data_IF_834265839882
#
_entry.id   IF_834265839882
#
_cell.length_a   1.000
_cell.length_b   1.000
_cell.length_c   1.000
_cell.angle_alpha   90.00
_cell.angle_beta   90.00
_cell.angle_gamma   90.00
#
_symmetry.space_group_name_H-M   'P 1'
#
loop_
_entity.id
_entity.type
_entity.pdbx_description
1 polymer ?
#
# COMPACT_ATOMS: atom_id res chain seq x y z
N UNK A 1 -50.39 -32.16 -55.90
CA UNK A 1 -50.93 -31.54 -55.14
C UNK A 1 -50.67 -32.44 -54.01
N UNK A 2 -49.75 -32.75 -53.35
CA UNK A 2 -48.89 -31.88 -52.54
C UNK A 2 -49.38 -32.33 -50.87
N UNK A 3 -48.46 -32.68 -50.27
CA UNK A 3 -48.30 -32.43 -48.62
C UNK A 3 -49.06 -33.33 -47.82
N UNK A 4 -48.16 -34.29 -47.25
CA UNK A 4 -48.58 -35.22 -46.59
C UNK A 4 -47.39 -35.08 -45.39
N UNK A 5 -47.77 -34.97 -44.30
CA UNK A 5 -46.43 -35.20 -43.06
C UNK A 5 -45.23 -34.39 -42.91
N UNK A 6 -45.33 -33.06 -42.69
CA UNK A 6 -44.02 -32.42 -42.05
C UNK A 6 -43.92 -31.76 -41.35
N UNK A 7 -45.16 -31.72 -40.27
CA UNK A 7 -45.53 -30.84 -38.62
C UNK A 7 -45.19 -32.19 -37.41
N UNK A 8 -44.60 -32.80 -37.65
CA UNK A 8 -44.34 -33.26 -35.88
C UNK A 8 -42.53 -34.26 -35.90
N UNK A 9 -41.58 -33.31 -36.53
CA UNK A 9 -40.14 -33.50 -36.74
C UNK A 9 -39.72 -32.15 -36.22
N UNK A 10 -39.98 -31.30 -35.93
CA UNK A 10 -39.51 -30.12 -35.33
C UNK A 10 -39.73 -29.37 -33.81
N UNK A 11 -40.38 -30.47 -33.04
CA UNK A 11 -40.42 -29.90 -31.43
C UNK A 11 -39.53 -31.13 -30.44
N UNK A 12 -38.84 -31.83 -31.07
CA UNK A 12 -37.58 -33.16 -30.81
C UNK A 12 -36.25 -32.21 -30.80
N UNK A 13 -36.35 -31.45 -31.88
CA UNK A 13 -34.88 -30.87 -32.25
C UNK A 13 -34.64 -29.41 -31.31
N UNK A 14 -35.46 -28.56 -30.73
CA UNK A 14 -35.12 -27.41 -30.07
C UNK A 14 -35.01 -27.48 -28.09
N UNK A 15 -35.18 -28.96 -28.35
CA UNK A 15 -34.61 -28.94 -26.64
C UNK A 15 -33.01 -29.62 -26.32
N UNK A 16 -32.38 -30.27 -27.19
CA UNK A 16 -31.05 -30.22 -27.50
C UNK A 16 -30.32 -29.05 -27.91
N UNK A 17 -30.98 -28.04 -28.32
CA UNK A 17 -29.86 -26.58 -28.82
C UNK A 17 -29.93 -25.78 -27.71
N UNK A 18 -30.88 -26.08 -26.65
CA UNK A 18 -31.10 -24.76 -25.35
C UNK A 18 -29.65 -25.35 -24.05
N UNK A 19 -29.67 -26.92 -24.05
CA UNK A 19 -28.37 -27.82 -23.38
C UNK A 19 -27.30 -27.42 -23.56
N UNK A 20 -26.98 -27.13 -24.80
CA UNK A 20 -25.37 -26.49 -25.47
C UNK A 20 -24.55 -25.94 -25.15
N UNK A 21 -25.11 -24.43 -24.29
CA UNK A 21 -24.83 -23.21 -24.70
C UNK A 21 -24.78 -22.96 -23.03
N UNK A 22 -24.80 -23.58 -22.07
CA UNK A 22 -24.70 -23.76 -20.19
C UNK A 22 -23.79 -24.69 -20.30
N UNK A 23 -23.36 -25.89 -21.10
CA UNK A 23 -22.29 -26.87 -21.24
C UNK A 23 -20.94 -26.12 -20.95
N UNK A 24 -21.06 -25.16 -22.47
CA UNK A 24 -19.88 -24.18 -22.97
C UNK A 24 -19.16 -23.15 -22.20
N UNK A 25 -19.89 -22.75 -21.45
CA UNK A 25 -19.97 -21.35 -20.24
C UNK A 25 -19.63 -21.60 -19.40
N UNK A 26 -19.69 -23.22 -18.74
CA UNK A 26 -19.00 -23.94 -17.18
C UNK A 26 -17.73 -24.44 -17.73
N UNK A 27 -17.67 -24.64 -18.92
CA UNK A 27 -16.52 -25.27 -19.13
C UNK A 27 -15.08 -24.25 -19.71
N UNK A 28 -15.59 -22.82 -20.50
CA UNK A 28 -14.69 -21.86 -20.47
C UNK A 28 -14.51 -21.12 -19.00
N UNK A 29 -15.33 -21.07 -17.85
CA UNK A 29 -14.94 -20.59 -16.96
C UNK A 29 -14.16 -21.78 -15.89
N UNK A 30 -14.66 -23.07 -16.23
CA UNK A 30 -13.32 -24.19 -15.49
C UNK A 30 -11.91 -24.12 -15.84
N UNK A 31 -12.11 -23.68 -17.38
CA UNK A 31 -10.33 -23.89 -17.87
C UNK A 31 -9.68 -22.41 -17.55
N UNK A 32 -10.39 -21.00 -17.40
CA UNK A 32 -9.72 -20.14 -17.04
C UNK A 32 -8.89 -19.76 -15.85
N UNK A 33 -10.34 -20.82 -14.64
CA UNK A 33 -10.11 -20.94 -13.36
C UNK A 33 -8.68 -21.52 -13.38
N UNK A 34 -8.40 -22.71 -13.92
CA UNK A 34 -7.35 -23.49 -14.00
C UNK A 34 -6.44 -22.95 -14.11
N UNK A 35 -6.43 -22.22 -15.63
CA UNK A 35 -5.06 -21.74 -15.76
C UNK A 35 -4.63 -20.51 -15.01
N UNK A 36 -5.56 -19.70 -14.39
CA UNK A 36 -5.37 -18.71 -13.06
C UNK A 36 -4.50 -19.44 -12.21
N UNK A 37 -4.78 -20.50 -11.70
CA UNK A 37 -4.60 -21.11 -10.71
C UNK A 37 -2.98 -22.00 -10.85
N UNK A 38 -3.05 -21.90 -11.76
CA UNK A 38 -1.62 -22.66 -12.71
C UNK A 38 -0.34 -21.74 -12.47
N UNK A 39 -1.08 -20.67 -12.92
CA UNK A 39 0.30 -19.38 -12.96
C UNK A 39 0.51 -19.14 -11.56
N UNK A 40 -0.76 -19.12 -10.98
CA UNK A 40 -0.51 -18.43 -9.44
C UNK A 40 0.63 -19.43 -8.82
N UNK A 41 0.39 -20.83 -8.86
CA UNK A 41 1.24 -21.66 -8.42
C UNK A 41 2.62 -21.38 -9.04
N UNK A 42 2.94 -21.64 -10.47
CA UNK A 42 4.27 -21.40 -10.76
C UNK A 42 5.03 -19.76 -10.48
N UNK A 43 4.31 -18.98 -10.10
CA UNK A 43 4.56 -17.10 -9.54
C UNK A 43 5.26 -17.94 -8.29
N UNK A 44 4.64 -18.49 -7.54
CA UNK A 44 4.61 -18.95 -6.32
C UNK A 44 5.92 -19.62 -5.92
N UNK A 45 6.51 -20.90 -6.78
CA UNK A 45 7.16 -21.57 -7.17
C UNK A 45 8.63 -20.83 -7.37
N UNK A 46 8.63 -19.28 -8.42
CA UNK A 46 9.19 -18.69 -8.74
C UNK A 46 9.98 -17.60 -7.82
N UNK A 47 8.89 -17.20 -6.94
CA UNK A 47 9.21 -16.56 -5.87
C UNK A 47 10.31 -17.10 -4.43
N UNK A 48 9.53 -18.22 -4.31
CA UNK A 48 10.44 -19.13 -3.46
C UNK A 48 11.80 -19.44 -4.20
N UNK A 49 11.78 -19.98 -5.04
CA UNK A 49 13.49 -20.00 -5.81
C UNK A 49 14.27 -18.81 -5.48
N UNK A 50 13.36 -17.56 -6.08
CA UNK A 50 14.56 -16.45 -5.81
C UNK A 50 14.98 -15.92 -4.71
N UNK A 51 13.94 -16.33 -3.05
CA UNK A 51 14.31 -16.34 -2.41
C UNK A 51 15.46 -17.24 -1.60
N UNK A 52 15.55 -18.56 -2.00
CA UNK A 52 16.63 -19.42 -1.69
C UNK A 52 17.62 -19.13 -2.45
N UNK A 53 17.57 -18.18 -3.12
CA UNK A 53 19.01 -18.11 -4.18
C UNK A 53 19.28 -16.17 -2.96
N UNK A 54 19.16 -15.94 -2.44
CA UNK A 54 19.75 -15.28 -1.70
C UNK A 54 20.10 -14.71 -0.58
N UNK A 55 21.27 -14.30 -0.48
CA UNK A 55 22.45 -14.00 0.44
C UNK A 55 21.62 -13.39 1.74
N UNK A 56 22.22 -13.39 2.89
CA UNK A 56 21.31 -12.71 4.00
C UNK A 56 21.13 -11.23 4.00
N UNK A 57 22.08 -10.62 3.60
CA UNK A 57 22.30 -9.32 3.18
C UNK A 57 21.01 -9.22 2.79
N UNK A 58 20.78 -9.33 1.48
CA UNK A 58 19.05 -8.89 0.75
C UNK A 58 18.40 -9.60 0.99
N UNK A 59 17.97 -10.64 2.34
CA UNK A 59 16.96 -11.25 2.64
C UNK A 59 16.63 -9.90 3.47
N UNK A 60 17.44 -9.61 4.19
CA UNK A 60 17.38 -8.19 5.30
C UNK A 60 17.15 -7.18 5.10
N UNK A 61 17.67 -6.85 4.04
CA UNK A 61 17.46 -5.45 3.33
C UNK A 61 16.18 -5.34 2.69
N UNK A 62 15.38 -6.22 2.32
CA UNK A 62 13.57 -6.53 1.97
C UNK A 62 13.02 -6.11 2.62
N UNK A 63 13.37 -6.38 3.81
CA UNK A 63 12.44 -5.96 4.89
C UNK A 63 12.46 -4.27 5.41
N UNK A 64 13.27 -3.94 4.71
CA UNK A 64 13.19 -1.97 5.36
C UNK A 64 12.92 -1.33 3.83
N UNK A 65 12.26 -0.56 4.27
CA UNK A 65 12.10 0.74 3.19
C UNK A 65 12.70 2.19 3.99
N UNK A 66 13.83 2.76 3.74
CA UNK A 66 14.42 3.78 4.11
C UNK A 66 13.86 4.85 3.33
N UNK A 67 14.61 6.08 4.22
CA UNK A 67 13.99 7.45 3.60
C UNK A 67 15.57 7.52 2.93
N UNK A 68 15.67 9.04 2.09
CA UNK A 68 17.18 9.60 1.66
C UNK A 68 16.40 11.21 2.19
N UNK A 69 17.86 11.83 2.06
CA UNK A 69 17.97 12.89 2.37
C UNK A 69 18.72 14.09 1.35
N UNK A 70 18.13 14.76 1.50
CA UNK A 70 18.83 16.06 0.27
C UNK A 70 17.55 15.61 -1.26
N UNK A 71 18.38 16.52 -2.30
CA UNK A 71 17.57 16.10 -3.91
C UNK A 71 18.44 15.14 -4.77
N UNK A 72 19.54 14.91 -3.93
CA UNK A 72 20.22 13.73 -4.95
C UNK A 72 20.56 12.35 -4.38
N UNK A 73 20.79 11.62 -5.11
CA UNK A 73 21.30 10.23 -4.62
C UNK A 73 22.74 10.20 -3.93
N UNK A 74 23.02 10.48 -2.75
CA UNK A 74 23.96 10.67 -2.17
C UNK A 74 24.62 9.52 -1.49
N UNK A 75 26.05 9.64 -0.97
CA UNK A 75 26.79 8.39 -0.40
C UNK A 75 25.89 7.18 0.49
N UNK A 76 25.12 7.70 0.96
CA UNK A 76 24.35 7.37 2.17
C UNK A 76 23.70 6.60 1.81
N UNK A 77 22.27 6.92 0.95
CA UNK A 77 21.25 6.17 0.03
C UNK A 77 22.41 5.07 -1.12
N UNK A 78 23.19 5.38 -2.00
CA UNK A 78 23.88 5.00 -2.25
C UNK A 78 24.33 3.22 -1.95
N UNK A 79 24.87 3.27 -0.57
CA UNK A 79 25.23 2.76 0.96
C UNK A 79 24.30 1.53 0.98
N UNK A 80 22.93 2.21 1.23
CA UNK A 80 21.85 1.48 1.65
C UNK A 80 21.33 0.91 0.51
N UNK A 81 21.12 1.31 -0.27
CA UNK A 81 21.01 0.18 -1.79
C UNK A 81 22.22 -0.73 -2.17
N UNK A 82 23.31 -0.09 -2.17
CA UNK A 82 24.48 -1.16 -2.86
C UNK A 82 25.04 -1.95 -1.81
N UNK A 83 25.03 -1.58 -0.22
CA UNK A 83 25.59 -2.26 0.41
C UNK A 83 24.63 -3.52 1.43
N UNK A 84 23.93 -2.51 1.76
CA UNK A 84 22.54 -3.13 2.78
C UNK A 84 21.39 -3.33 1.99
N UNK A 85 21.14 -3.83 0.84
CA UNK A 85 20.19 -4.20 0.03
C UNK A 85 19.15 -4.11 -0.19
N UNK A 86 18.76 -3.13 0.60
CA UNK A 86 17.40 -2.42 1.05
C UNK A 86 16.22 -2.50 0.40
N UNK A 87 14.74 -3.23 0.96
CA UNK A 87 13.83 -3.05 -0.23
C UNK A 87 13.05 -2.18 -1.14
N UNK A 88 13.06 -0.79 -0.29
CA UNK A 88 13.11 0.17 -0.81
C UNK A 88 12.96 1.59 -0.64
N UNK A 89 12.64 3.00 -1.35
CA UNK A 89 12.94 3.87 -0.72
C UNK A 89 11.49 4.80 -0.95
N UNK A 90 11.14 5.55 0.65
CA UNK A 90 10.38 6.69 0.89
C UNK A 90 10.83 7.95 0.51
N UNK A 91 10.21 8.35 -0.24
CA UNK A 91 10.35 10.07 -0.67
C UNK A 91 9.68 11.25 0.31
N UNK A 92 10.03 12.61 0.71
CA UNK A 92 9.21 13.09 1.02
C UNK A 92 9.04 14.51 -0.01
N UNK A 93 8.72 15.49 0.56
CA UNK A 93 8.68 16.99 0.06
C UNK A 93 10.20 17.56 0.39
N UNK A 94 10.59 16.91 1.13
CA UNK A 94 12.27 17.80 1.64
C UNK A 94 13.15 17.08 0.25
N UNK A 95 12.19 15.89 -0.50
CA UNK A 95 13.79 15.03 -1.30
C UNK A 95 13.17 16.23 -2.75
N UNK A 96 12.09 16.69 -2.82
CA UNK A 96 11.53 17.02 -4.36
C UNK A 96 11.47 18.59 -4.34
N UNK A 97 12.43 18.89 -5.09
CA UNK A 97 12.28 20.49 -5.41
C UNK A 97 11.17 20.77 -6.76
N UNK A 98 11.68 20.01 -7.67
CA UNK A 98 10.76 20.19 -8.81
C UNK A 98 11.08 18.99 -9.82
N UNK A 99 9.98 18.69 -10.63
CA UNK A 99 9.75 17.40 -11.53
C UNK A 99 10.86 17.13 -12.45
N UNK A 100 11.57 18.08 -12.65
CA UNK A 100 13.08 17.48 -13.38
C UNK A 100 13.58 17.02 -12.29
N UNK A 101 14.15 17.47 -11.27
CA UNK A 101 15.01 17.18 -10.24
C UNK A 101 14.80 15.87 -9.28
N UNK A 102 12.93 15.74 -9.29
CA UNK A 102 12.71 14.14 -8.58
C UNK A 102 12.86 13.13 -9.80
N UNK A 103 13.03 13.59 -11.11
CA UNK A 103 13.48 12.14 -12.04
C UNK A 103 14.79 11.97 -12.20
N UNK A 104 15.67 12.77 -11.76
CA UNK A 104 17.13 13.04 -11.86
C UNK A 104 17.53 11.81 -10.56
N UNK A 105 16.35 12.41 -9.51
CA UNK A 105 17.16 11.53 -7.94
C UNK A 105 16.40 10.44 -7.96
N UNK A 106 15.03 9.91 -8.94
CA UNK A 106 14.51 8.50 -9.04
C UNK A 106 15.47 7.86 -9.72
N UNK A 107 15.85 8.26 -10.94
CA UNK A 107 16.45 7.47 -11.66
C UNK A 107 17.97 6.69 -11.42
N UNK A 108 18.58 8.17 -10.57
CA UNK A 108 19.43 7.65 -10.14
C UNK A 108 19.36 6.95 -8.74
N UNK A 109 18.49 6.36 -8.21
CA UNK A 109 18.64 5.28 -7.02
C UNK A 109 18.15 4.16 -7.74
N UNK A 110 17.20 4.00 -9.03
CA UNK A 110 17.33 3.11 -10.02
C UNK A 110 18.41 2.88 -10.64
N UNK A 111 19.46 3.11 -10.86
CA UNK A 111 20.83 3.04 -11.32
C UNK A 111 21.98 2.28 -10.07
N UNK A 112 21.64 3.09 -8.94
CA UNK A 112 22.11 2.49 -7.57
C UNK A 112 21.79 0.98 -7.25
N UNK A 113 20.80 0.83 -7.82
CA UNK A 113 19.93 -0.66 -7.48
C UNK A 113 19.96 -1.62 -8.66
N UNK A 114 20.88 -0.88 -9.83
CA UNK A 114 21.48 -2.09 -10.60
C UNK A 114 22.27 -3.25 -10.78
N UNK A 115 23.08 -3.12 -9.66
CA UNK A 115 23.53 -4.24 -8.73
C UNK A 115 22.64 -5.14 -7.87
N UNK A 116 21.55 -4.92 -7.96
CA UNK A 116 20.53 -5.85 -7.16
C UNK A 116 19.71 -6.48 -8.06
N UNK A 117 19.51 -7.59 -7.64
CA UNK A 117 18.22 -8.39 -8.98
C UNK A 117 16.87 -8.04 -8.75
N UNK A 118 16.83 -7.55 -7.40
CA UNK A 118 15.28 -7.32 -7.25
C UNK A 118 14.96 -5.82 -7.15
N UNK A 119 13.94 -5.03 -8.17
CA UNK A 119 13.56 -3.57 -8.33
C UNK A 119 12.97 -2.92 -6.58
N UNK A 120 13.32 -1.42 -6.60
CA UNK A 120 13.06 -1.21 -5.37
C UNK A 120 11.32 -1.00 -5.44
N UNK A 121 10.91 -0.54 -4.28
CA UNK A 121 9.55 -0.09 -4.04
C UNK A 121 10.19 1.46 -3.89
N UNK A 122 9.24 1.93 -5.10
CA UNK A 122 9.48 3.65 -4.72
C UNK A 122 8.12 4.07 -4.43
N UNK A 123 8.67 4.60 -3.38
CA UNK A 123 7.03 5.11 -2.58
C UNK A 123 6.58 6.84 -1.72
N UNK A 124 5.83 6.92 -1.52
CA UNK A 124 5.49 8.21 -1.39
C UNK A 124 4.35 8.49 -0.80
N UNK A 125 4.09 9.41 0.10
CA UNK A 125 2.96 10.06 0.97
C UNK A 125 1.91 10.85 -0.02
N UNK A 126 1.42 10.40 -1.09
CA UNK A 126 0.51 11.27 -1.94
C UNK A 126 -1.22 10.87 -1.51
N UNK A 127 -1.71 11.35 -0.36
CA UNK A 127 -2.89 11.30 -0.10
C UNK A 127 -3.69 12.44 -0.53
N UNK A 128 -3.46 13.62 -0.79
CA UNK A 128 -3.86 14.47 -1.40
C UNK A 128 -4.32 16.16 -0.23
N UNK A 129 -4.96 17.21 -0.40
CA UNK A 129 -4.68 18.19 0.02
C UNK A 129 -3.46 18.33 0.94
N UNK A 130 -3.30 18.59 2.29
CA UNK A 130 -2.25 19.04 2.59
C UNK A 130 -1.02 17.54 2.97
N UNK A 131 -1.20 16.33 2.66
CA UNK A 131 -0.45 15.18 2.83
C UNK A 131 -0.58 15.01 1.01
N UNK A 132 0.38 16.25 0.48
CA UNK A 132 0.65 15.84 -1.06
C UNK A 132 2.15 16.35 -0.95
N UNK A 133 2.88 15.47 -1.78
CA UNK A 133 4.62 15.92 -1.94
C UNK A 133 4.88 15.88 -3.59
N UNK A 134 4.27 15.45 -4.90
CA UNK A 134 4.50 15.76 -6.01
C UNK A 134 4.53 17.08 -5.84
N UNK A 135 5.36 17.20 -7.24
CA UNK A 135 6.28 18.44 -7.41
C UNK A 135 4.89 19.38 -7.84
N UNK A 136 5.50 21.04 -7.75
CA UNK A 136 4.46 21.95 -7.46
C UNK A 136 3.67 22.20 -8.90
N UNK A 137 4.21 21.83 -10.75
CA UNK A 137 3.89 21.72 -11.14
C UNK A 137 2.88 20.43 -11.84
N UNK A 138 2.65 19.99 -11.37
CA UNK A 138 0.87 19.09 -10.80
C UNK A 138 -0.04 19.78 -10.28
N UNK A 139 -0.99 19.86 -10.92
CA UNK A 139 -2.22 20.37 -9.79
C UNK A 139 -2.81 19.70 -8.79
N UNK A 140 -2.79 20.30 -7.33
CA UNK A 140 -3.10 19.87 -6.38
C UNK A 140 -5.05 19.01 -6.25
N UNK A 141 -4.65 17.86 -5.33
CA UNK A 141 -5.90 17.08 -5.23
C UNK A 141 -6.22 17.81 -3.72
N UNK A 142 -7.52 17.74 -4.17
CA UNK A 142 -8.34 17.85 -2.78
C UNK A 142 -7.85 17.15 -1.33
N UNK A 143 -8.44 17.03 -0.35
CA UNK A 143 -8.04 16.71 0.96
C UNK A 143 -9.22 15.28 0.74
N UNK A 144 -9.17 14.11 1.44
CA UNK A 144 -10.14 13.22 1.67
C UNK A 144 -11.24 13.52 1.93
N UNK A 145 -11.29 14.47 3.01
CA UNK A 145 -13.18 14.80 3.56
C UNK A 145 -13.62 15.36 2.65
N UNK A 146 -12.82 16.44 1.73
CA UNK A 146 -13.74 16.87 0.71
C UNK A 146 -14.71 16.09 -0.38
N UNK A 147 -13.74 14.66 -0.68
CA UNK A 147 -14.04 13.80 -1.25
C UNK A 147 -15.07 13.01 -0.76
N UNK A 148 -15.28 12.77 0.33
CA UNK A 148 -16.75 12.29 1.35
C UNK A 148 -17.30 13.17 1.59
N UNK A 149 -17.18 14.30 1.43
CA UNK A 149 -17.78 15.32 1.25
C UNK A 149 -19.30 15.18 -0.27
N UNK A 150 -18.65 15.34 -1.00
CA UNK A 150 -19.58 15.00 -2.20
C UNK A 150 -20.04 13.61 -2.36
N UNK A 151 -19.65 12.34 -1.87
CA UNK A 151 -19.82 11.38 -1.48
C UNK A 151 -20.44 10.44 -3.17
N UNK A 152 -18.90 10.89 -3.89
CA UNK A 152 -19.16 10.23 -5.39
C UNK A 152 -18.10 8.75 -5.54
N UNK A 153 -18.50 7.83 -5.51
CA UNK A 153 -17.48 6.57 -5.72
C UNK A 153 -16.18 6.65 -6.80
N UNK A 154 -17.50 7.32 -8.06
CA UNK A 154 -16.40 7.81 -9.50
C UNK A 154 -15.73 8.49 -9.04
N UNK A 155 -15.51 9.71 -8.67
CA UNK A 155 -14.59 10.61 -8.35
C UNK A 155 -13.75 10.32 -7.91
N UNK A 156 -13.57 9.08 -6.64
CA UNK A 156 -12.86 8.37 -6.05
C UNK A 156 -11.79 7.99 -6.91
N UNK A 157 -12.21 7.12 -7.86
CA UNK A 157 -11.61 5.86 -8.74
C UNK A 157 -10.98 7.13 -9.83
N UNK A 158 -11.72 7.48 -10.39
CA UNK A 158 -11.32 8.92 -11.42
C UNK A 158 -10.24 9.46 -11.05
N UNK A 159 -10.29 10.43 -9.42
CA UNK A 159 -9.19 11.20 -9.09
C UNK A 159 -7.51 10.28 -8.63
N UNK A 160 -8.43 9.32 -8.43
CA UNK A 160 -6.62 8.33 -7.66
C UNK A 160 -5.95 7.73 -9.41
N UNK A 161 -6.89 7.42 -9.79
CA UNK A 161 -6.70 6.43 -11.26
C UNK A 161 -5.60 8.01 -11.77
N UNK A 162 -6.03 9.41 -12.01
CA UNK A 162 -5.18 10.36 -12.33
C UNK A 162 -4.02 10.43 -11.63
N UNK A 163 -4.29 10.45 -10.25
CA UNK A 163 -2.61 10.44 -9.52
C UNK A 163 -2.11 9.03 -9.79
N UNK A 164 -2.61 8.21 -9.82
CA UNK A 164 -1.56 7.03 -10.41
C UNK A 164 -0.76 7.20 -12.01
N UNK A 165 -1.33 7.90 -12.21
CA UNK A 165 -0.64 7.89 -13.72
C UNK A 165 0.45 8.80 -13.60
N UNK A 166 0.19 10.14 -12.58
CA UNK A 166 1.18 11.30 -12.27
C UNK A 166 2.38 10.33 -11.58
N UNK A 167 2.04 9.51 -10.34
CA UNK A 167 3.09 8.65 -9.78
C UNK A 167 4.04 7.64 -10.74
N UNK A 168 2.76 7.12 -11.63
CA UNK A 168 4.04 6.25 -12.66
C UNK A 168 4.60 6.93 -13.48
N UNK A 169 4.44 7.92 -14.10
CA UNK A 169 5.05 8.81 -14.84
C UNK A 169 6.33 9.26 -14.22
N UNK A 170 6.04 9.41 -13.27
CA UNK A 170 7.34 10.16 -12.44
C UNK A 170 8.53 8.75 -11.43
N UNK A 171 7.98 7.80 -12.34
CA UNK A 171 8.54 6.30 -11.59
C UNK A 171 8.71 5.85 -10.59
N UNK A 172 7.75 6.38 -9.24
CA UNK A 172 7.05 5.73 -8.52
C UNK A 172 6.27 4.48 -8.90
N UNK A 173 6.08 3.26 -7.63
CA UNK A 173 5.09 2.72 -8.08
C UNK A 173 4.54 1.97 -6.85
N UNK A 174 4.44 2.86 -5.60
CA UNK A 174 3.71 2.65 -4.53
C UNK A 174 3.40 4.11 -3.57
N UNK A 175 2.28 3.96 -3.23
CA UNK A 175 1.86 5.42 -2.46
C UNK A 175 0.92 5.09 -1.49
N UNK A 176 1.60 5.15 -0.13
CA UNK A 176 1.23 4.91 0.77
C UNK A 176 -0.08 6.22 1.34
N UNK A 177 -1.46 5.52 1.00
CA UNK A 177 -2.95 6.13 0.65
C UNK A 177 -3.62 5.30 -0.04
N UNK A 178 -4.69 4.81 0.52
CA UNK A 178 -5.46 5.90 1.08
C UNK A 178 -5.77 5.55 2.81
N UNK A 179 -5.93 6.82 3.43
CA UNK A 179 -6.26 6.94 4.77
C UNK A 179 -7.31 6.45 4.72
N UNK A 180 -7.67 5.29 5.75
CA UNK A 180 -9.12 4.92 5.83
C UNK A 180 -9.37 4.71 7.81
N UNK A 181 -8.73 5.83 8.37
CA UNK A 181 -8.82 6.18 9.55
C UNK A 181 -10.93 6.33 9.49
N UNK A 182 -10.91 6.37 10.72
CA UNK A 182 -12.75 7.05 10.69
C UNK A 182 -12.42 8.16 11.63
N UNK A 183 -12.84 9.44 11.10
CA UNK A 183 -12.44 10.46 12.07
C UNK A 183 -13.55 10.59 12.74
N UNK A 184 -13.63 9.75 14.09
CA UNK A 184 -14.59 9.35 15.12
C UNK A 184 -14.45 10.79 16.03
N UNK A 185 -13.53 11.57 16.06
CA UNK A 185 -13.20 12.32 17.17
C UNK A 185 -12.83 13.55 16.34
N UNK A 186 -13.73 14.95 16.87
CA UNK A 186 -13.29 16.13 15.98
C UNK A 186 -12.59 16.67 16.59
N UNK A 187 -11.54 16.32 17.41
CA UNK A 187 -10.50 16.97 17.56
C UNK A 187 -9.30 16.46 17.57
N UNK A 188 -9.48 15.44 16.73
CA UNK A 188 -8.25 14.94 16.11
C UNK A 188 -6.93 15.55 15.81
N UNK A 189 -5.90 15.88 16.20
CA UNK A 189 -5.20 16.78 15.15
C UNK A 189 -4.24 15.72 14.34
N UNK A 190 -4.49 14.93 14.02
CA UNK A 190 -3.52 13.97 13.03
C UNK A 190 -4.18 13.59 11.83
N UNK A 191 -5.27 13.17 12.28
CA UNK A 191 -6.41 12.78 11.33
C UNK A 191 -7.32 13.48 10.39
N UNK A 192 -8.04 14.44 10.90
CA UNK A 192 -8.74 15.73 10.41
C UNK A 192 -9.27 15.50 9.32
N UNK A 193 -9.25 16.38 8.34
CA UNK A 193 -9.00 16.41 6.83
C UNK A 193 -8.68 15.09 5.70
N UNK A 194 -7.89 14.63 6.15
CA UNK A 194 -7.43 13.43 5.89
C UNK A 194 -8.06 12.11 5.64
N UNK A 195 -8.99 12.06 6.85
CA UNK A 195 -10.25 10.79 6.78
C UNK A 195 -11.18 11.68 5.66
N UNK A 196 -11.78 10.62 4.81
CA UNK A 196 -12.92 10.36 3.84
C UNK A 196 -14.42 11.35 4.97
N UNK A 197 -14.47 10.52 5.89
CA UNK A 197 -15.96 11.08 6.79
C UNK A 197 -15.65 10.51 8.49
N UNK A 198 -16.57 10.62 9.28
CA UNK A 198 -16.97 9.87 10.64
C UNK A 198 -17.82 8.76 10.57
N UNK A 199 -18.02 8.81 8.83
CA UNK A 199 -18.99 7.09 8.97
C UNK A 199 -18.30 6.20 8.60
N UNK A 200 -18.12 4.77 9.10
CA UNK A 200 -17.14 3.61 8.02
C UNK A 200 -17.63 3.35 6.95
N UNK A 201 -18.97 3.28 6.76
CA UNK A 201 -19.68 3.17 5.19
C UNK A 201 -18.72 4.08 4.28
N UNK A 202 -19.08 5.56 4.71
CA UNK A 202 -18.27 6.33 3.68
C UNK A 202 -16.74 6.20 3.33
N UNK A 203 -15.73 5.83 4.48
CA UNK A 203 -14.57 5.62 4.44
C UNK A 203 -14.37 4.09 3.27
N UNK A 204 -15.15 3.06 3.39
CA UNK A 204 -15.36 1.90 2.88
C UNK A 204 -15.34 2.46 1.64
N UNK A 205 -16.30 2.89 1.00
CA UNK A 205 -17.07 3.37 -0.04
C UNK A 205 -15.88 4.55 -0.59
N UNK A 206 -15.41 4.97 -0.22
CA UNK A 206 -14.60 6.21 -0.88
C UNK A 206 -13.10 5.41 -1.12
N UNK A 207 -12.83 4.87 -0.29
CA UNK A 207 -11.12 4.95 0.05
C UNK A 207 -11.00 3.18 -0.53
N UNK A 208 -12.05 2.14 -0.72
CA UNK A 208 -11.78 1.77 -1.65
C UNK A 208 -11.75 2.05 -3.33
N UNK A 209 -12.64 2.94 -3.73
CA UNK A 209 -12.53 3.47 -4.91
C UNK A 209 -11.44 4.18 -5.24
N UNK A 210 -10.41 4.68 -4.33
CA UNK A 210 -9.30 5.50 -4.47
C UNK A 210 -8.17 4.35 -4.34
N UNK A 211 -7.80 3.02 -3.62
CA UNK A 211 -7.26 2.09 -3.73
C UNK A 211 -7.76 1.41 -5.70
N UNK A 212 -8.48 1.40 -5.96
CA UNK A 212 -8.91 0.57 -7.23
C UNK A 212 -8.29 1.92 -7.99
N UNK A 213 -8.22 2.88 -8.21
CA UNK A 213 -8.06 3.92 -8.77
C UNK A 213 -6.23 3.98 -8.90
N UNK A 214 -5.35 3.64 -8.06
CA UNK A 214 -4.38 3.57 -7.94
C UNK A 214 -3.95 2.47 -8.55
N UNK A 215 -4.30 1.25 -7.79
CA UNK A 215 -4.33 0.45 -8.75
C UNK A 215 -4.41 -0.44 -10.07
N UNK A 216 -5.28 0.67 -10.69
CA UNK A 216 -5.63 0.63 -11.99
C UNK A 216 -4.65 1.22 -13.04
N UNK A 217 -3.46 2.07 -12.42
CA UNK A 217 -2.03 2.32 -12.80
C UNK A 217 -1.10 1.34 -12.77
N UNK A 218 -1.19 0.36 -12.01
CA UNK A 218 -0.35 -0.50 -11.67
C UNK A 218 0.73 0.15 -10.13
N UNK A 219 0.07 1.11 -9.75
CA UNK A 219 0.39 1.70 -8.62
C UNK A 219 0.12 0.53 -6.92
N UNK A 220 0.77 0.24 -6.00
CA UNK A 220 0.65 -0.56 -5.09
C UNK A 220 0.30 0.92 -3.74
N UNK A 221 -1.24 0.43 -3.78
CA UNK A 221 -1.95 1.10 -2.42
C UNK A 221 -1.30 0.37 -1.53
N UNK A 222 -1.32 1.47 -0.39
CA UNK A 222 -1.08 0.81 1.20
C UNK A 222 -1.97 1.39 2.10
N UNK A 223 -3.05 0.97 2.31
CA UNK A 223 -4.26 1.40 3.21
C UNK A 223 -3.43 2.18 4.79
N UNK A 224 -3.99 2.75 5.36
CA UNK A 224 -3.54 3.18 6.69
C UNK A 224 -4.46 4.45 7.70
N UNK A 225 -4.60 4.05 8.74
CA UNK A 225 -3.09 3.49 9.41
C UNK A 225 -3.64 2.23 10.42
N UNK A 226 -3.41 1.37 10.32
CA UNK A 226 -4.37 0.47 10.89
C UNK A 226 -3.71 0.23 12.38
N UNK A 227 -4.69 -0.07 13.57
CA UNK A 227 -5.85 -0.62 13.43
C UNK A 227 -7.44 0.30 13.47
N UNK A 228 -6.27 1.95 13.43
CA UNK A 228 -7.26 3.43 13.32
C UNK A 228 -6.80 4.33 14.64
N UNK A 229 -6.40 5.45 13.24
CA UNK A 229 -6.18 6.24 14.20
C UNK A 229 -6.83 7.85 14.45
N UNK A 230 -8.06 7.70 13.98
CA UNK A 230 -8.90 8.47 13.56
C UNK A 230 -9.46 8.57 15.17
N UNK A 231 -9.73 8.06 15.98
CA UNK A 231 -10.04 8.62 18.33
C UNK A 231 -8.89 8.62 18.54
N UNK A 232 -7.42 9.65 18.29
CA UNK A 232 -6.35 9.50 19.09
C UNK A 232 -6.43 11.13 18.77
N UNK A 233 -5.98 11.51 20.15
CA UNK A 233 -6.07 13.35 20.97
C UNK A 233 -4.51 13.59 21.02
N UNK A 234 -3.17 12.38 20.73
CA UNK A 234 -2.14 12.89 20.53
C UNK A 234 -1.48 12.68 19.61
N UNK A 235 -0.94 13.33 18.99
CA UNK A 235 0.15 13.58 17.43
C UNK A 235 0.89 11.94 17.54
N UNK A 236 1.09 11.19 16.60
CA UNK A 236 2.19 10.30 16.81
C UNK A 236 3.57 10.34 16.32
N UNK A 237 3.63 11.76 15.73
CA UNK A 237 4.37 12.70 15.21
C UNK A 237 5.33 13.27 16.61
N UNK A 238 4.35 13.25 17.32
CA UNK A 238 5.02 14.12 18.92
C UNK A 238 5.03 13.28 19.97
N UNK A 239 4.36 12.18 20.20
CA UNK A 239 4.13 11.62 21.38
C UNK A 239 3.27 9.84 21.38
N UNK A 240 3.24 9.21 22.06
CA UNK A 240 2.54 7.53 21.97
C UNK A 240 1.02 8.19 22.14
N UNK A 241 0.49 8.13 21.11
CA UNK A 241 -1.18 8.07 21.35
C UNK A 241 -1.66 6.62 22.07
N UNK A 242 -2.35 7.32 23.35
CA UNK A 242 -3.10 5.82 23.92
C UNK A 242 -4.65 5.96 23.99
N UNK A 243 -5.15 5.07 23.15
CA UNK A 243 -6.84 5.05 23.21
C UNK A 243 -7.34 3.56 23.95
N UNK A 244 -7.83 4.02 25.02
CA UNK A 244 -8.86 2.87 25.74
C UNK A 244 -9.91 2.54 25.75
N UNK A 245 -9.83 1.73 24.34
CA UNK A 245 -11.09 1.39 23.53
C UNK A 245 -10.70 -0.32 24.01
N UNK A 246 -11.93 -1.22 23.99
CA UNK A 246 -12.36 -2.57 23.66
C UNK A 246 -12.32 -3.25 22.60
N UNK A 247 -12.20 -4.69 21.83
CA UNK A 247 -12.27 -4.99 20.93
C UNK A 247 -13.65 -4.77 20.28
N UNK A 248 -14.40 -5.23 20.94
CA UNK A 248 -15.70 -4.58 20.44
C UNK A 248 -15.75 -3.44 19.67
N UNK A 249 -15.45 -2.21 20.21
CA UNK A 249 -15.12 -0.97 19.66
C UNK A 249 -14.57 -0.68 18.86
N UNK A 250 -13.64 -1.53 18.52
CA UNK A 250 -12.33 -1.89 17.06
C UNK A 250 -13.21 -2.29 15.97
N UNK A 251 -14.02 -3.49 16.22
CA UNK A 251 -15.16 -4.20 15.16
C UNK A 251 -16.56 -3.56 14.82
N UNK A 252 -16.47 -2.69 15.37
CA UNK A 252 -17.66 -1.67 15.41
C UNK A 252 -17.43 -0.54 14.84
N UNK A 253 -16.09 0.36 14.30
CA UNK A 253 -15.82 1.15 13.89
C UNK A 253 -14.72 1.35 13.47
N UNK A 254 -13.94 0.80 13.69
CA UNK A 254 -12.15 1.60 13.32
C UNK A 254 -11.48 0.66 12.56
N UNK A 255 -12.13 -0.70 12.63
CA UNK A 255 -11.65 -1.80 11.77
C UNK A 255 -12.91 -1.97 10.42
N UNK A 256 -13.67 -1.32 10.71
CA UNK A 256 -14.77 -1.70 9.46
C UNK A 256 -14.12 -1.53 8.19
N UNK A 257 -12.98 -0.25 7.61
CA UNK A 257 -12.87 0.28 6.50
C UNK A 257 -11.67 -1.00 6.22
N UNK A 258 -10.85 -1.27 7.15
CA UNK A 258 -9.68 -2.07 6.87
C UNK A 258 -10.51 -3.66 5.97
N UNK A 259 -11.27 -4.10 6.93
CA UNK A 259 -12.53 -5.59 6.63
C UNK A 259 -12.81 -5.32 5.05
N UNK A 260 -12.99 -4.11 5.01
CA UNK A 260 -13.70 -3.70 3.68
C UNK A 260 -12.32 -3.49 2.53
N UNK A 261 -11.42 -3.38 2.68
CA UNK A 261 -9.87 -3.12 2.01
C UNK A 261 -9.64 -4.74 1.89
N UNK A 262 -9.52 -5.62 2.87
CA UNK A 262 -9.16 -6.79 3.06
C UNK A 262 -10.12 -7.33 1.89
N UNK A 263 -11.68 -7.63 2.07
CA UNK A 263 -12.74 -7.88 1.08
C UNK A 263 -11.99 -8.16 -0.49
N UNK A 264 -11.72 -6.44 -0.44
CA UNK A 264 -11.00 -6.13 -1.99
C UNK A 264 -9.91 -5.93 -2.10
N UNK A 265 -9.87 -6.71 -1.70
CA UNK A 265 -7.70 -7.34 -2.10
C UNK A 265 -7.03 -6.12 -1.60
N UNK A 266 -7.07 -5.60 -1.06
CA UNK A 266 -5.60 -4.97 -0.67
C UNK A 266 -4.11 -5.32 -0.74
N UNK A 267 -3.05 -4.88 -0.89
CA UNK A 267 -1.94 -4.72 -1.56
C UNK A 267 -1.36 -4.91 -0.14
N UNK A 268 -1.26 -4.22 0.53
CA UNK A 268 -0.84 -3.41 1.50
C UNK A 268 -1.26 -2.74 2.59
N UNK A 269 -1.29 -3.17 3.75
CA UNK A 269 -1.09 -2.26 4.97
C UNK A 269 -0.34 -1.85 5.96
N UNK A 270 -0.44 -0.29 5.86
CA UNK A 270 0.07 0.19 7.19
C UNK A 270 -0.70 0.28 8.73
N UNK A 271 0.37 0.12 9.22
CA UNK A 271 0.49 -0.16 11.22
C UNK A 271 0.85 0.76 11.83
N UNK A 272 -0.11 1.67 12.67
CA UNK A 272 0.27 2.66 13.44
C UNK A 272 1.16 2.83 14.51
N UNK A 273 1.65 3.52 15.08
CA UNK A 273 2.51 3.54 16.30
C UNK A 273 1.21 4.24 17.27
N UNK A 274 0.20 3.48 18.22
CA UNK A 274 -0.91 3.46 19.08
C UNK A 274 -0.71 2.22 19.90
N UNK A 275 -0.63 2.86 21.61
CA UNK A 275 -0.97 1.72 22.45
C UNK A 275 -2.64 2.02 22.72
N UNK A 276 -2.98 0.39 22.54
CA UNK A 276 -4.35 0.18 22.74
C UNK A 276 -3.91 -1.15 23.92
N UNK A 277 -4.24 -0.56 25.48
CA UNK A 277 -3.97 -1.14 26.62
C UNK A 277 -4.72 -2.39 26.46
N UNK A 278 -6.37 -2.05 26.04
CA UNK A 278 -7.43 -3.42 26.62
C UNK A 278 -6.47 -4.47 25.28
N UNK A 279 -5.81 -4.61 24.06
CA UNK A 279 -5.60 -5.04 23.04
C UNK A 279 -4.29 -5.82 23.52
N UNK A 280 -2.87 -4.98 24.20
CA UNK A 280 -1.89 -5.21 24.56
C UNK A 280 -1.31 -3.99 25.47
N UNK A 281 -0.81 -3.97 26.68
CA UNK A 281 -0.85 -2.76 27.54
C UNK A 281 0.65 -2.39 27.17
N UNK A 282 1.02 -3.21 26.49
CA UNK A 282 2.89 -2.82 26.13
C UNK A 282 3.54 -2.49 25.00
N UNK A 283 2.66 -2.75 24.02
CA UNK A 283 3.24 -2.41 22.60
C UNK A 283 2.15 -2.08 22.03
N UNK A 284 2.84 -0.62 21.46
CA UNK A 284 2.01 -0.22 20.40
C UNK A 284 1.84 -1.41 19.06
N UNK A 285 0.41 -0.80 18.73
CA UNK A 285 -0.25 -1.61 17.37
C UNK A 285 0.76 -2.16 15.99
N UNK A 286 1.61 -1.53 16.02
CA UNK A 286 3.00 -1.54 14.83
C UNK A 286 4.05 -2.63 15.29
N UNK A 287 3.88 -3.21 16.61
CA UNK A 287 4.75 -4.27 16.96
C UNK A 287 4.01 -4.96 18.44
N UNK A 288 2.67 -5.27 17.69
CA UNK A 288 2.10 -5.98 19.07
C UNK A 288 1.42 -7.19 18.13
N UNK A 289 2.07 -8.60 18.87
CA UNK A 289 1.57 -9.79 18.11
C UNK A 289 0.08 -9.81 18.17
N UNK A 290 -0.63 -8.89 19.41
CA UNK A 290 -2.12 -9.24 19.55
C UNK A 290 -2.52 -8.09 18.55
N UNK A 291 -2.27 -7.45 17.87
CA UNK A 291 -3.06 -6.60 16.68
C UNK A 291 -2.50 -6.98 15.55
N UNK A 292 -1.36 -7.37 15.32
CA UNK A 292 -1.10 -8.01 13.88
C UNK A 292 -1.08 -9.48 13.51
N UNK A 293 -0.21 -10.12 14.21
CA UNK A 293 -0.64 -11.88 14.17
C UNK A 293 -2.10 -11.94 14.50
N UNK A 294 -3.01 -11.66 15.73
CA UNK A 294 -3.90 -12.15 16.07
C UNK A 294 -5.05 -11.62 15.07
N UNK A 295 -5.50 -9.98 15.53
CA UNK A 295 -6.33 -8.98 14.57
C UNK A 295 -6.13 -9.26 13.01
N UNK A 296 -5.27 -8.90 12.91
CA UNK A 296 -5.11 -8.34 11.24
C UNK A 296 -4.97 -9.55 10.48
N UNK A 297 -3.69 -10.55 10.35
CA UNK A 297 -3.67 -12.04 9.79
C UNK A 297 -4.82 -12.64 10.77
N UNK A 298 -4.71 -13.08 11.52
CA UNK A 298 -5.88 -14.40 11.44
C UNK A 298 -7.61 -13.88 11.77
N UNK A 299 -7.80 -12.78 12.48
CA UNK A 299 -9.24 -12.89 12.39
C UNK A 299 -9.36 -11.61 11.13
N UNK A 300 -9.02 -10.87 10.76
CA UNK A 300 -9.28 -10.59 9.39
C UNK A 300 -8.88 -10.86 8.02
N UNK A 301 -8.07 -12.32 8.33
CA UNK A 301 -7.64 -13.23 7.49
C UNK A 301 -6.42 -12.10 6.42
N UNK A 302 -6.15 -11.26 6.56
CA UNK A 302 -5.10 -10.07 5.62
C UNK A 302 -3.78 -11.02 5.43
N UNK A 303 -3.38 -11.34 4.29
CA UNK A 303 -2.35 -12.00 3.47
C UNK A 303 -1.56 -11.30 2.70
N UNK A 304 -1.76 -9.99 2.65
CA UNK A 304 -1.10 -9.18 1.73
C UNK A 304 0.18 -8.57 2.49
N UNK A 305 0.94 -7.44 2.13
CA UNK A 305 1.93 -6.69 3.02
C UNK A 305 1.72 -6.15 3.93
N UNK A 306 2.19 -6.01 4.90
CA UNK A 306 2.02 -5.59 6.23
C UNK A 306 3.38 -4.19 6.08
N UNK A 307 3.45 -3.33 6.86
CA UNK A 307 4.24 -2.25 6.55
C UNK A 307 4.41 -1.88 8.43
N UNK A 308 5.42 -1.38 8.80
CA UNK A 308 5.25 -0.40 10.08
C UNK A 308 5.15 1.19 9.33
N UNK A 309 4.22 2.07 9.80
CA UNK A 309 4.75 3.50 9.74
C UNK A 309 5.89 3.92 10.29
N UNK A 310 6.82 4.88 10.19
CA UNK A 310 7.46 5.35 10.30
C UNK A 310 8.17 5.55 11.55
N UNK A 311 9.03 4.37 12.07
CA UNK A 311 9.67 3.85 13.22
C UNK A 311 10.71 5.22 13.83
N UNK A 312 10.93 6.24 13.19
CA UNK A 312 11.81 7.11 13.53
C UNK A 312 10.98 8.24 14.27
N UNK A 313 9.44 8.09 14.08
CA UNK A 313 8.56 8.84 15.17
C UNK A 313 8.33 9.34 16.02
N UNK A 314 8.23 9.76 17.20
CA UNK A 314 8.45 10.22 18.61
C UNK A 314 7.63 9.37 19.46
N UNK A 315 6.65 8.60 18.59
CA UNK A 315 5.70 7.72 19.18
C UNK A 315 6.63 6.40 19.84
N UNK A 316 7.57 5.61 19.14
CA UNK A 316 8.57 5.59 19.08
C UNK A 316 9.88 5.86 19.55
N UNK A 317 10.35 6.40 18.88
CA UNK A 317 12.33 6.74 19.63
C UNK A 317 11.97 7.37 20.78
N UNK A 318 11.30 8.22 21.24
CA UNK A 318 10.95 8.21 22.71
C UNK A 318 10.92 7.46 23.91
N UNK A 319 10.42 6.51 23.27
CA UNK A 319 9.35 5.56 24.23
C UNK A 319 10.00 4.11 24.31
N UNK A 320 11.18 3.88 23.28
CA UNK A 320 11.29 2.55 22.77
C UNK A 320 12.56 2.35 21.90
N UNK A 321 13.53 1.63 21.94
CA UNK A 321 14.79 1.19 21.14
C UNK A 321 13.88 1.19 19.80
N UNK A 322 14.58 1.74 18.55
CA UNK A 322 14.46 1.56 17.31
C UNK A 322 14.50 -0.01 16.67
N UNK A 323 15.68 -0.15 17.24
CA UNK A 323 16.34 -1.50 16.75
C UNK A 323 15.09 -2.66 17.58
N UNK A 324 14.96 -2.56 18.80
CA UNK A 324 14.09 -3.75 19.53
C UNK A 324 12.46 -3.62 18.75
N UNK A 325 12.38 -2.35 18.47
CA UNK A 325 10.97 -2.23 18.20
C UNK A 325 10.63 -2.86 16.06
N UNK A 326 11.75 -2.63 15.76
CA UNK A 326 11.90 -3.36 14.17
C UNK A 326 12.00 -4.75 14.35
N UNK A 327 12.33 -5.36 15.23
CA UNK A 327 12.70 -6.78 15.69
C UNK A 327 11.19 -6.91 16.12
N UNK A 328 10.79 -6.27 17.07
CA UNK A 328 9.20 -6.78 17.89
C UNK A 328 8.31 -6.55 16.47
N UNK A 329 8.55 -5.35 15.41
CA UNK A 329 7.26 -5.09 14.26
C UNK A 329 7.22 -6.13 13.32
N UNK A 330 8.70 -7.16 13.04
CA UNK A 330 8.32 -8.32 12.22
C UNK A 330 8.28 -9.40 12.76
N UNK A 331 8.25 -9.80 13.69
CA UNK A 331 8.23 -11.05 15.39
C UNK A 331 6.47 -10.92 15.29
N UNK A 332 5.82 -9.17 15.44
CA UNK A 332 4.50 -9.60 15.09
C UNK A 332 3.66 -9.79 14.44
N UNK A 333 4.27 -9.90 12.89
CA UNK A 333 4.09 -10.37 12.06
C UNK A 333 3.77 -9.01 10.73
N UNK A 334 4.66 -8.11 11.14
CA UNK A 334 5.14 -6.87 9.96
C UNK A 334 5.85 -7.84 8.70
N UNK A 335 6.03 -7.36 8.00
CA UNK A 335 6.59 -7.98 6.61
C UNK A 335 8.00 -6.77 6.45
N UNK A 336 7.43 -5.44 6.30
CA UNK A 336 8.53 -4.29 6.55
C UNK A 336 8.74 -3.61 7.90
N UNK A 337 9.72 -2.40 7.35
CA UNK A 337 9.74 -1.44 8.73
C UNK A 337 10.18 -0.39 7.99
N UNK A 338 9.38 0.25 8.26
CA UNK A 338 9.71 1.78 7.58
C UNK A 338 10.81 2.54 8.34
N UNK A 339 11.70 3.49 8.14
CA UNK A 339 12.71 4.52 8.86
C UNK A 339 12.70 4.92 7.86
N UNK A 340 12.20 6.36 7.87
CA UNK A 340 12.28 7.80 6.75
C UNK A 340 13.47 8.59 6.87
N UNK A 341 14.12 8.50 8.13
CA UNK A 341 15.41 9.27 7.98
C UNK A 341 16.85 8.63 8.92
N UNK A 342 17.66 9.25 9.11
CA UNK A 342 18.79 9.38 9.91
C UNK A 342 19.55 8.06 9.58
N UNK A 343 20.60 7.92 8.84
CA UNK A 343 21.47 6.74 8.18
C UNK A 343 22.22 6.36 9.00
N UNK A 344 21.84 6.41 10.35
CA UNK A 344 22.84 5.81 11.49
C UNK A 344 21.50 4.99 12.07
N UNK A 345 20.41 5.32 12.31
CA UNK A 345 19.24 4.55 12.25
C UNK A 345 18.62 3.58 11.57
N UNK A 346 18.86 3.78 10.26
CA UNK A 346 18.48 2.99 9.17
C UNK A 346 19.66 1.75 9.32
N UNK A 347 20.78 2.10 9.19
CA UNK A 347 22.05 1.09 9.54
C UNK A 347 21.60 0.17 10.78
N UNK A 348 21.47 0.99 11.96
CA UNK A 348 21.13 0.06 12.93
C UNK A 348 20.04 -0.93 13.23
N UNK A 349 19.09 -0.44 12.34
CA UNK A 349 17.67 -1.24 12.15
C UNK A 349 18.33 -2.68 11.04
N UNK A 350 18.83 -2.46 10.08
CA UNK A 350 19.35 -2.68 9.33
C UNK A 350 19.94 -4.08 10.27
N UNK A 351 21.14 -4.00 11.18
CA UNK A 351 21.69 -4.93 11.49
C UNK A 351 21.26 -5.23 13.00
N UNK A 352 20.47 -4.81 13.21
CA UNK A 352 19.81 -5.39 14.23
C UNK A 352 18.70 -6.79 14.12
N UNK A 353 17.69 -6.28 12.87
CA UNK A 353 17.55 -7.27 11.75
C UNK A 353 18.26 -8.75 11.55
N UNK A 354 19.67 -8.52 11.10
CA UNK A 354 20.25 -9.32 10.95
C UNK A 354 20.66 -9.95 11.99
N UNK A 355 21.24 -9.53 13.04
CA UNK A 355 21.32 -10.04 14.18
C UNK A 355 20.67 -11.31 15.26
N UNK A 356 19.12 -10.65 15.18
CA UNK A 356 17.82 -11.38 15.44
C UNK A 356 17.73 -12.62 14.60
N UNK A 357 17.87 -12.01 13.29
CA UNK A 357 17.43 -13.72 12.44
C UNK A 357 18.88 -14.76 12.84
N UNK A 358 20.26 -14.18 12.55
CA UNK A 358 21.06 -15.14 13.03
C UNK A 358 21.26 -15.69 13.99
N UNK A 359 20.50 -15.12 15.13
CA UNK A 359 20.50 -15.68 16.72
C UNK A 359 18.89 -16.62 16.88
N UNK A 360 18.21 -16.43 15.42
CA UNK A 360 16.53 -17.43 15.92
C UNK A 360 15.75 -16.59 16.66
N UNK A 361 16.22 -15.08 16.95
CA UNK A 361 15.00 -14.56 17.55
C UNK A 361 13.59 -13.79 16.52
N UNK A 362 14.30 -14.12 15.04
CA UNK A 362 13.47 -13.94 14.13
C UNK A 362 13.88 -15.26 13.27
N UNK A 363 12.67 -16.07 13.15
CA UNK A 363 12.68 -17.31 12.89
C UNK A 363 12.76 -17.70 11.31
N UNK A 364 13.93 -18.27 10.77
CA UNK A 364 13.65 -18.48 9.34
C UNK A 364 12.45 -18.77 8.68
N UNK A 365 11.33 -19.37 9.17
CA UNK A 365 9.85 -19.61 8.57
C UNK A 365 9.79 -18.09 8.57
N UNK A 366 9.44 -17.20 9.62
CA UNK A 366 8.81 -15.74 9.79
C UNK A 366 9.41 -14.67 8.54
N UNK A 367 10.84 -15.22 8.45
CA UNK A 367 11.90 -14.45 7.41
C UNK A 367 11.12 -14.35 6.21
N UNK A 368 10.86 -15.99 5.71
CA UNK A 368 10.67 -16.65 4.41
C UNK A 368 9.36 -15.85 4.46
N UNK A 369 8.05 -16.05 4.55
CA UNK A 369 7.01 -15.59 5.25
C UNK A 369 6.60 -14.10 4.47
N UNK A 370 7.90 -13.65 5.00
CA UNK A 370 7.58 -11.69 4.91
C UNK A 370 8.21 -11.88 3.15
N UNK A 371 9.27 -12.03 3.58
CA UNK A 371 10.24 -12.17 1.64
C UNK A 371 9.43 -12.70 0.77
N UNK A 372 8.24 -13.65 0.82
CA UNK A 372 7.30 -14.06 0.03
C UNK A 372 6.51 -13.37 -0.11
N UNK A 373 6.13 -12.31 1.09
CA UNK A 373 4.88 -11.78 0.53
C UNK A 373 5.75 -10.42 -0.19
N UNK A 374 6.69 -9.72 0.19
CA UNK A 374 7.72 -8.97 -0.37
C UNK A 374 7.78 -9.18 -2.05
N UNK A 375 8.87 -10.10 -2.42
CA UNK A 375 8.70 -10.29 -3.93
C UNK A 375 7.70 -10.85 -4.86
N UNK A 376 6.72 -11.57 -4.30
CA UNK A 376 5.26 -12.11 -4.66
C UNK A 376 4.54 -10.72 -5.01
N UNK A 377 4.87 -9.33 -4.35
CA UNK A 377 3.87 -8.23 -5.09
C UNK A 377 4.82 -7.72 -5.97
N UNK A 378 6.41 -7.55 -5.39
CA UNK A 378 7.04 -6.72 -6.45
C UNK A 378 6.91 -7.54 -8.32
N UNK A 379 7.01 -8.86 -8.13
CA UNK A 379 6.54 -9.45 -9.17
C UNK A 379 5.18 -9.22 -9.99
N UNK A 380 3.91 -9.33 -8.99
CA UNK A 380 2.45 -9.13 -9.52
C UNK A 380 2.42 -7.71 -9.80
N UNK A 381 3.12 -6.56 -9.65
CA UNK A 381 3.09 -5.63 -10.35
C UNK A 381 4.10 -5.15 -11.77
N UNK A 382 4.94 -6.11 -11.90
CA UNK A 382 6.50 -6.17 -12.41
C UNK A 382 7.03 -5.17 -12.71
N UNK A 383 7.09 -4.45 -11.14
CA UNK A 383 8.15 -3.49 -10.94
C UNK A 383 9.44 -3.51 -12.20
N UNK A 384 10.14 -2.75 -12.38
CA UNK A 384 11.70 -2.60 -12.84
C UNK A 384 12.09 -1.24 -12.41
N UNK A 385 13.82 -1.70 -12.52
CA UNK A 385 14.29 -0.01 -12.45
C UNK A 385 14.85 0.76 -13.45
N UNK A 386 14.19 0.12 -14.56
CA UNK A 386 14.26 0.75 -15.78
C UNK A 386 13.95 2.39 -15.26
N UNK A 387 14.92 3.33 -15.79
CA UNK A 387 14.88 4.86 -16.18
C UNK A 387 13.57 5.16 -16.91
N UNK A 388 13.18 6.69 -16.13
CA UNK A 388 12.08 7.32 -16.81
C UNK A 388 12.28 8.55 -17.53
N UNK A 389 11.87 8.33 -18.61
CA UNK A 389 11.87 9.64 -19.24
C UNK A 389 11.31 10.90 -19.04
N UNK A 390 11.29 11.92 -19.89
CA UNK A 390 10.48 12.91 -19.36
C UNK A 390 9.10 12.83 -19.51
N UNK A 391 8.36 13.40 -18.57
CA UNK A 391 7.15 13.63 -18.20
C UNK A 391 6.22 14.53 -18.38
N UNK A 392 5.07 14.57 -19.62
CA UNK A 392 4.17 15.41 -19.81
C UNK A 392 3.34 16.08 -18.43
N UNK A 393 3.33 16.60 -17.88
CA UNK A 393 2.59 16.83 -16.60
C UNK A 393 1.47 17.82 -17.06
N UNK A 394 1.64 18.69 -17.86
CA UNK A 394 0.28 19.18 -18.75
C UNK A 394 -0.39 18.78 -18.96
N UNK A 395 -0.21 17.23 -19.86
CA UNK A 395 -1.75 16.19 -20.22
C UNK A 395 -2.00 16.04 -19.24
N UNK A 396 -1.49 15.47 -17.85
CA UNK A 396 -1.69 14.82 -16.74
C UNK A 396 -3.07 16.13 -15.81
N UNK A 397 -2.24 17.06 -15.55
CA UNK A 397 -2.89 18.75 -14.96
C UNK A 397 -4.51 18.70 -16.35
N UNK A 398 -4.80 18.51 -17.49
CA UNK A 398 -5.42 19.06 -18.79
C UNK A 398 -6.74 17.64 -17.81
N UNK A 399 -5.92 16.59 -17.60
CA UNK A 399 -7.06 15.57 -17.12
C UNK A 399 -7.57 15.72 -16.27
N UNK A 400 -6.66 16.42 -14.78
CA UNK A 400 -7.23 16.71 -13.49
C UNK A 400 -8.40 17.75 -13.98
N UNK A 401 -8.30 18.91 -14.57
CA UNK A 401 -9.09 20.10 -14.92
C UNK A 401 -10.34 19.52 -15.67
N UNK A 402 -10.28 18.95 -16.35
CA UNK A 402 -11.49 18.18 -16.95
C UNK A 402 -12.63 17.13 -16.11
N UNK A 403 -12.01 16.75 -15.11
CA UNK A 403 -12.28 15.86 -13.66
C UNK A 403 -13.01 16.90 -13.05
N UNK A 404 -12.07 18.08 -12.79
CA UNK A 404 -12.42 19.23 -11.79
C UNK A 404 -13.99 20.38 -12.24
N UNK A 405 -14.13 20.40 -13.59
CA UNK A 405 -15.16 20.74 -14.54
C UNK A 405 -16.48 19.61 -14.19
N UNK A 406 -16.31 18.47 -13.75
CA UNK A 406 -17.62 17.74 -13.36
C UNK A 406 -17.77 18.24 -11.93
N UNK A 407 -16.71 18.56 -11.85
CA UNK A 407 -17.28 18.68 -10.02
C UNK A 407 -17.39 19.95 -10.01
N UNK A 408 -18.36 20.74 -9.57
CA UNK A 408 -18.61 22.29 -8.88
C UNK A 408 -17.72 22.20 -7.92
N UNK A 409 -17.67 21.81 -6.66
CA UNK A 409 -17.14 21.87 -5.54
C UNK A 409 -15.44 21.79 -5.41
N UNK A 410 -15.03 21.24 -6.61
CA UNK A 410 -13.79 21.08 -6.71
C UNK A 410 -12.98 22.04 -8.04
N UNK A 411 -13.93 23.16 -8.16
CA UNK A 411 -13.62 24.10 -9.16
C UNK A 411 -12.29 25.03 -8.35
N UNK A 412 -12.40 25.23 -6.97
CA UNK A 412 -11.54 25.92 -6.17
C UNK A 412 -10.18 25.70 -6.41
N UNK A 413 -9.89 24.03 -6.86
CA UNK A 413 -8.08 23.59 -7.54
C UNK A 413 -8.31 24.84 -8.87
N UNK A 414 -8.91 24.74 -9.55
CA UNK A 414 -9.08 25.26 -10.47
C UNK A 414 -8.00 27.14 -10.34
N UNK A 415 -8.04 27.42 -9.27
CA UNK A 415 -7.84 28.97 -9.22
C UNK A 415 -5.90 28.83 -8.51
N UNK A 416 -5.19 29.54 -9.56
CA UNK A 416 -3.79 29.80 -9.14
C UNK A 416 -3.46 30.38 -7.83
#
# INVERSE_FOLDING_TARGET
MHKRNIILLFIIGLIFLLGGCALLSGQNGSNQQLEEEDQQSQLNDYVRTQINAMSIEEKIGQLVIAGVDGYENDLQAQTLIEEYKIGGIILFKRNIKDLNQMLELINSLKESNSVNPIPLFLAIDEEGGRVSRLPDEFLKTPASQKIGEINDSELSFRLASIVGQQLKACGLNMNFAPVLDVNSNPNNPVIGDRSFSHDPDQVCTQGIQTMNGLRSQDIISVVKHFPGHGDTLVDSHLGLPVVDHDINRLYSLELIPFACAIENKAEAIMTAHILLPNIDPHNPASFSSNTISKILRQDLGFDGLVITDDLTMAAVIDNYDIQEAAVQAIKAGSDQVLVCHDFQKEKAVLQALKQAVENGDISVERLEQSLFRILKLKMEYNLTDEPVSTVNYQALNQKLEALYKDYQDLSYLLKP
#
